data_IF_791912583458
#
_entry.id   IF_791912583458
#
_cell.length_a   1.000
_cell.length_b   1.000
_cell.length_c   1.000
_cell.angle_alpha   90.00
_cell.angle_beta   90.00
_cell.angle_gamma   90.00
#
_symmetry.space_group_name_H-M   'P 1'
#
loop_
_entity.id
_entity.type
_entity.pdbx_description
1 polymer ?
#
# COMPACT_ATOMS: atom_id res chain seq x y z
N UNK A 1 -16.27 -8.51 -15.30
CA UNK A 1 -15.30 -8.67 -13.32
C UNK A 1 -14.99 -9.90 -13.54
N UNK A 2 -15.02 -10.94 -13.97
CA UNK A 2 -13.99 -12.62 -13.33
C UNK A 2 -12.93 -12.24 -14.11
N UNK A 3 -12.59 -11.58 -15.64
CA UNK A 3 -11.47 -11.87 -16.39
C UNK A 3 -10.32 -10.74 -15.69
N UNK A 4 -10.75 -10.09 -14.95
CA UNK A 4 -10.12 -8.48 -14.89
C UNK A 4 -9.57 -9.13 -13.46
N UNK A 5 -10.56 -9.74 -12.09
CA UNK A 5 -9.66 -10.07 -11.35
C UNK A 5 -8.61 -11.17 -11.41
N UNK A 6 -8.42 -12.04 -12.49
CA UNK A 6 -7.52 -12.76 -13.11
C UNK A 6 -6.09 -12.58 -13.65
N UNK A 7 -6.33 -10.90 -14.79
CA UNK A 7 -5.46 -10.61 -15.08
C UNK A 7 -4.69 -9.92 -13.90
N UNK A 8 -5.51 -9.18 -12.63
CA UNK A 8 -4.70 -8.95 -11.69
C UNK A 8 -4.28 -9.77 -10.88
N UNK A 9 -4.84 -10.74 -10.84
CA UNK A 9 -3.45 -11.65 -10.04
C UNK A 9 -2.72 -12.70 -10.47
N UNK A 10 -2.73 -12.95 -11.73
CA UNK A 10 -1.83 -12.97 -13.17
C UNK A 10 -0.37 -11.91 -12.91
N UNK A 11 -1.13 -10.52 -13.28
CA UNK A 11 0.66 -9.84 -13.41
C UNK A 11 1.08 -9.65 -11.71
N UNK A 12 0.55 -9.79 -10.81
CA UNK A 12 1.04 -9.73 -9.30
C UNK A 12 1.70 -11.45 -9.00
N UNK A 13 1.56 -12.13 -9.39
CA UNK A 13 2.24 -13.21 -9.55
C UNK A 13 3.61 -13.10 -9.93
N UNK A 14 3.75 -12.59 -10.84
CA UNK A 14 5.01 -11.91 -11.89
C UNK A 14 6.09 -11.33 -10.86
N UNK A 15 5.25 -10.50 -9.42
CA UNK A 15 6.31 -10.13 -8.74
C UNK A 15 6.71 -10.78 -7.50
N UNK A 16 6.45 -11.95 -7.56
CA UNK A 16 7.07 -13.35 -6.76
C UNK A 16 8.21 -13.69 -7.16
N UNK A 17 8.61 -13.38 -8.15
CA UNK A 17 10.44 -13.15 -8.83
C UNK A 17 11.46 -12.46 -7.93
N UNK A 18 11.96 -12.70 -6.82
CA UNK A 18 13.21 -12.79 -6.28
C UNK A 18 13.76 -11.05 -5.95
N UNK A 19 12.52 -10.33 -5.87
CA UNK A 19 13.20 -8.71 -5.12
C UNK A 19 13.15 -8.59 -3.96
N UNK A 20 14.19 -8.70 -3.62
CA UNK A 20 14.13 -8.11 -2.17
C UNK A 20 13.17 -7.70 -1.30
N UNK A 21 12.19 -8.04 -0.66
CA UNK A 21 10.93 -7.92 0.47
C UNK A 21 10.98 -6.57 0.54
N UNK A 22 9.87 -5.58 0.62
CA UNK A 22 9.89 -4.40 0.59
C UNK A 22 10.24 -3.34 2.02
N UNK A 23 11.11 -3.95 2.75
CA UNK A 23 11.78 -3.03 3.77
C UNK A 23 12.19 -1.40 2.42
N UNK A 24 11.18 -0.70 2.89
CA UNK A 24 11.33 0.53 1.98
C UNK A 24 11.89 1.85 2.81
N UNK A 25 12.24 2.38 2.22
CA UNK A 25 12.81 3.75 2.91
C UNK A 25 12.11 4.91 3.16
N UNK A 26 12.29 5.46 4.40
CA UNK A 26 10.97 6.72 4.90
C UNK A 26 10.48 7.39 3.96
N UNK A 27 11.08 7.65 3.12
CA UNK A 27 10.83 8.63 1.66
C UNK A 27 10.09 7.91 0.43
N UNK A 28 10.00 6.50 0.37
CA UNK A 28 9.35 5.66 -0.26
C UNK A 28 7.79 5.22 0.80
N UNK A 29 7.76 5.17 1.95
CA UNK A 29 6.33 5.20 2.67
C UNK A 29 5.72 6.91 2.52
N UNK A 30 6.02 7.49 2.52
CA UNK A 30 6.14 9.15 2.53
C UNK A 30 5.49 9.46 1.01
N UNK A 31 5.80 8.91 0.26
CA UNK A 31 5.68 9.28 -1.27
C UNK A 31 4.31 8.58 -1.28
N UNK A 32 4.46 7.58 -1.09
CA UNK A 32 2.91 6.23 -1.29
C UNK A 32 2.16 7.33 -0.32
N UNK A 33 2.26 7.17 0.55
CA UNK A 33 0.76 7.73 1.73
C UNK A 33 0.50 9.25 0.88
N UNK A 34 1.53 10.44 0.63
CA UNK A 34 0.90 11.17 -0.31
C UNK A 34 1.06 11.20 -1.55
N UNK A 35 0.79 10.07 -2.21
CA UNK A 35 0.35 9.85 -3.53
C UNK A 35 -1.07 9.38 -3.19
N UNK A 36 -1.35 9.07 -2.40
CA UNK A 36 -2.81 8.34 -1.60
C UNK A 36 -3.40 9.16 -1.43
N UNK A 37 -2.89 10.39 -0.59
CA UNK A 37 -3.80 11.60 0.43
C UNK A 37 -4.07 12.63 -0.75
N UNK A 38 -3.33 12.65 -1.92
CA UNK A 38 -3.39 13.59 -3.20
C UNK A 38 -4.73 12.94 -3.97
N UNK A 39 -4.46 11.56 -4.52
CA UNK A 39 -5.33 11.02 -4.97
C UNK A 39 -7.19 10.58 -4.25
N UNK A 40 -7.21 10.82 -3.04
CA UNK A 40 -8.45 10.73 -2.35
C UNK A 40 -8.68 12.02 -2.02
N UNK A 41 -8.07 13.19 -1.80
CA UNK A 41 -8.13 14.40 -1.87
C UNK A 41 -8.85 15.18 -3.45
N UNK A 42 -8.36 14.57 -4.38
CA UNK A 42 -8.94 15.03 -5.75
C UNK A 42 -10.39 13.96 -6.00
N UNK A 43 -10.28 12.62 -5.70
CA UNK A 43 -11.77 11.66 -5.69
C UNK A 43 -12.75 12.59 -4.55
N UNK A 44 -12.87 13.27 -3.48
CA UNK A 44 -13.38 14.02 -2.58
C UNK A 44 -14.18 15.44 -3.75
N UNK A 45 -12.88 16.03 -3.89
CA UNK A 45 -13.17 17.38 -4.86
C UNK A 45 -14.28 16.98 -5.99
N UNK A 46 -13.88 15.95 -7.18
CA UNK A 46 -14.49 15.49 -8.32
C UNK A 46 -15.64 14.76 -8.21
N UNK A 47 -15.56 14.10 -7.01
CA UNK A 47 -16.39 12.71 -7.34
C UNK A 47 -16.74 11.98 -8.48
N UNK A 48 -15.53 11.91 -9.14
CA UNK A 48 -15.28 11.13 -10.70
C UNK A 48 -15.05 9.75 -10.66
N UNK A 49 -15.85 8.42 -11.09
CA UNK A 49 -15.34 7.35 -10.96
C UNK A 49 -13.99 6.96 -11.34
N UNK A 50 -13.36 7.66 -11.54
CA UNK A 50 -11.60 7.24 -12.07
C UNK A 50 -10.97 8.05 -11.25
N UNK A 51 -11.31 8.78 -10.88
CA UNK A 51 -10.18 9.49 -9.71
C UNK A 51 -10.27 8.73 -8.18
N UNK A 52 -11.79 8.31 -7.99
CA UNK A 52 -11.99 7.73 -7.11
C UNK A 52 -11.50 5.94 -7.21
N UNK A 53 -11.13 5.25 -8.25
CA UNK A 53 -10.64 4.50 -9.08
C UNK A 53 -9.11 4.38 -8.68
N UNK A 54 -8.77 5.51 -8.81
CA UNK A 54 -7.37 5.79 -8.47
C UNK A 54 -6.94 5.70 -7.39
N UNK A 55 -7.55 6.44 -6.01
CA UNK A 55 -7.42 6.55 -5.13
C UNK A 55 -7.42 5.22 -4.16
N UNK A 56 -8.55 4.12 -4.45
CA UNK A 56 -8.54 2.62 -4.24
C UNK A 56 -7.49 2.09 -4.80
N UNK A 57 -6.83 2.12 -6.02
CA UNK A 57 -5.94 1.51 -6.55
C UNK A 57 -4.31 1.62 -5.28
N UNK A 58 -4.13 2.86 -4.84
CA UNK A 58 -3.20 3.37 -4.03
C UNK A 58 -3.14 3.06 -2.90
N UNK A 59 -4.32 2.90 -1.94
CA UNK A 59 -4.73 2.61 -1.02
C UNK A 59 -4.09 1.00 -0.62
N UNK A 60 -5.04 0.26 -2.28
CA UNK A 60 -4.58 -1.50 -2.19
C UNK A 60 -3.41 -1.62 -2.16
N UNK A 61 -2.24 -0.96 -2.81
CA UNK A 61 -0.67 -0.81 -2.96
C UNK A 61 -0.46 -1.19 -1.31
N UNK A 62 -0.85 0.15 -0.24
CA UNK A 62 -0.36 0.10 0.83
C UNK A 62 -0.97 -0.95 1.59
N UNK A 63 -1.87 -1.31 1.50
CA UNK A 63 -2.86 -2.13 2.56
C UNK A 63 -2.22 -4.06 1.83
N UNK A 64 -1.99 -4.06 0.66
CA UNK A 64 -0.85 -5.07 0.49
C UNK A 64 0.13 -5.34 1.31
N UNK A 65 1.28 -4.80 1.03
CA UNK A 65 2.29 -4.23 2.09
C UNK A 65 2.25 -4.53 3.63
N UNK A 66 0.94 -3.59 3.89
CA UNK A 66 0.74 -4.06 5.52
C UNK A 66 0.43 -5.61 5.62
N UNK A 67 -0.65 -6.11 4.91
CA UNK A 67 -1.04 -7.55 5.01
C UNK A 67 0.22 -8.35 5.11
N UNK A 68 0.80 -8.21 3.91
CA UNK A 68 2.27 -9.00 4.30
C UNK A 68 3.36 -9.25 5.46
N UNK A 69 3.57 -7.74 5.81
CA UNK A 69 4.22 -7.76 6.98
C UNK A 69 3.47 -8.35 8.30
N UNK A 70 2.40 -8.13 8.52
CA UNK A 70 1.74 -8.90 9.57
C UNK A 70 1.70 -10.05 9.19
N UNK A 71 1.36 -11.11 8.19
CA UNK A 71 1.51 -12.48 8.17
C UNK A 71 3.06 -12.69 8.25
N UNK A 72 4.50 -12.11 8.14
CA UNK A 72 5.18 -12.26 8.52
C UNK A 72 5.69 -11.70 9.47
N UNK A 73 4.95 -10.99 10.43
CA UNK A 73 5.40 -10.81 12.51
C UNK A 73 4.61 -11.85 12.84
N UNK A 74 3.49 -12.44 12.78
CA UNK A 74 2.58 -13.50 13.15
C UNK A 74 3.51 -14.62 13.10
N UNK A 75 4.07 -15.02 11.97
CA UNK A 75 5.25 -16.27 11.73
C UNK A 75 6.30 -15.69 12.78
N UNK A 76 6.90 -14.61 13.10
CA UNK A 76 7.91 -14.59 14.14
C UNK A 76 8.75 -13.85 13.57
N UNK A 77 8.54 -12.97 11.83
CA UNK A 77 9.73 -12.47 11.94
C UNK A 77 9.40 -10.61 12.43
N UNK A 78 10.97 -10.49 13.19
CA UNK A 78 10.79 -9.38 13.95
C UNK A 78 11.08 -7.97 13.17
N UNK A 79 11.71 -8.42 12.07
CA UNK A 79 11.61 -7.32 11.06
C UNK A 79 10.65 -7.08 10.61
N UNK A 80 9.51 -7.61 10.17
CA UNK A 80 8.10 -7.17 9.44
C UNK A 80 7.47 -6.82 10.70
N UNK A 81 7.63 -7.02 11.80
CA UNK A 81 7.03 -5.87 13.23
C UNK A 81 7.75 -4.54 12.80
N UNK A 82 9.31 -4.40 13.41
CA UNK A 82 10.09 -3.27 13.01
C UNK A 82 9.61 -2.50 12.20
N UNK A 83 9.32 -3.05 10.39
CA UNK A 83 8.66 -2.52 9.48
C UNK A 83 7.23 -1.58 9.55
N UNK A 84 6.56 -2.57 9.96
CA UNK A 84 5.30 -2.07 10.45
C UNK A 84 5.26 -1.05 11.38
N UNK A 85 6.21 -0.89 12.20
CA UNK A 85 6.04 0.53 13.45
C UNK A 85 6.53 1.67 13.15
N UNK A 86 7.74 1.40 11.69
CA UNK A 86 7.44 2.73 10.59
C UNK A 86 6.65 3.24 10.04
N UNK A 87 6.02 2.08 9.44
CA UNK A 87 4.51 2.57 9.07
C UNK A 87 4.00 3.88 9.59
N UNK A 88 3.52 3.27 10.73
CA UNK A 88 2.44 4.14 11.79
C UNK A 88 3.04 5.21 12.55
N UNK A 89 4.33 5.08 12.23
CA UNK A 89 5.51 6.54 12.63
C UNK A 89 5.22 7.54 11.37
N UNK A 90 5.53 7.06 10.32
CA UNK A 90 5.17 7.75 9.02
C UNK A 90 3.77 8.64 9.20
N UNK A 91 3.10 7.28 9.24
CA UNK A 91 1.48 8.02 9.30
C UNK A 91 1.01 9.02 10.14
N UNK A 92 1.51 8.96 11.44
CA UNK A 92 1.47 9.79 12.40
C UNK A 92 2.48 11.37 12.10
N UNK A 93 3.20 11.07 11.76
CA UNK A 93 4.13 12.41 10.98
C UNK A 93 3.35 13.25 10.13
N UNK A 94 2.90 12.21 9.26
CA UNK A 94 1.94 13.29 7.78
C UNK A 94 0.86 14.01 8.60
N UNK A 95 0.53 12.89 9.90
CA UNK A 95 -1.17 13.58 10.29
C UNK A 95 -2.15 13.19 9.46
N UNK A 96 -1.21 11.44 8.51
CA UNK A 96 -3.07 11.14 7.62
C UNK A 96 -3.64 10.30 8.54
N UNK A 97 -5.18 11.01 8.65
CA UNK A 97 -6.32 10.32 9.21
C UNK A 97 -7.08 9.28 7.94
N UNK A 98 -7.08 7.81 8.65
CA UNK A 98 -7.30 6.57 7.20
C UNK A 98 -9.22 6.71 7.78
#
# INVERSE_FOLDING_TARGET
MKKILILIIMVFGLVACGEKFPYTSKSNKEKMLKEFEVAAEKAEKTNDEKDIQVAFEKMGEIIKIAEELDKRSSNGDKKAKEELDKWDEVIKELNIQF
#
